data_IF_009211942129
#
_entry.id   IF_009211942129
#
_cell.length_a   1.000
_cell.length_b   1.000
_cell.length_c   1.000
_cell.angle_alpha   90.00
_cell.angle_beta   90.00
_cell.angle_gamma   90.00
#
_symmetry.space_group_name_H-M   'P 1'
#
loop_
_entity.id
_entity.type
_entity.pdbx_description
1 polymer ?
#
# COMPACT_ATOMS: atom_id res chain seq x y z
N UNK A 1 -11.26 7.48 -22.89
CA UNK A 1 -9.74 7.98 -22.08
C UNK A 1 -8.99 6.44 -21.67
N UNK A 2 -8.40 5.65 -22.34
CA UNK A 2 -7.89 4.46 -21.79
C UNK A 2 -6.52 4.32 -22.31
N UNK A 3 -5.99 4.92 -22.94
CA UNK A 3 -4.25 4.77 -23.37
C UNK A 3 -3.39 5.67 -22.22
N UNK A 4 -3.70 6.49 -21.50
CA UNK A 4 -2.89 7.42 -20.22
C UNK A 4 -2.65 6.34 -19.13
N UNK A 5 -3.27 5.57 -19.31
CA UNK A 5 -2.97 4.94 -17.54
C UNK A 5 -1.68 3.76 -17.90
N UNK A 6 -1.56 3.72 -19.36
CA UNK A 6 -0.41 2.51 -19.23
C UNK A 6 1.17 3.07 -19.46
N UNK A 7 0.92 4.41 -19.88
CA UNK A 7 2.91 5.26 -19.91
C UNK A 7 3.40 5.43 -18.55
N UNK A 8 2.09 5.65 -17.15
CA UNK A 8 2.69 5.72 -15.69
C UNK A 8 3.38 4.67 -15.77
N UNK A 9 2.82 3.42 -16.11
CA UNK A 9 3.47 2.03 -14.95
C UNK A 9 4.86 2.04 -15.33
N UNK A 10 5.37 2.35 -16.71
CA UNK A 10 6.59 2.10 -16.78
C UNK A 10 7.58 3.45 -16.32
N UNK A 11 7.12 4.63 -16.26
CA UNK A 11 8.17 5.74 -16.05
C UNK A 11 8.69 5.89 -15.09
N UNK A 12 7.14 5.48 -13.59
CA UNK A 12 7.70 5.65 -12.62
C UNK A 12 8.72 4.71 -12.06
N UNK A 13 8.90 3.47 -12.30
CA UNK A 13 10.27 2.33 -11.80
C UNK A 13 11.07 3.09 -12.68
N UNK A 14 11.33 3.44 -14.23
CA UNK A 14 12.23 3.68 -14.79
C UNK A 14 13.00 5.31 -14.01
N UNK A 15 12.16 6.01 -13.54
CA UNK A 15 12.97 7.25 -12.81
C UNK A 15 14.22 7.14 -11.66
N UNK A 16 13.35 5.94 -11.13
CA UNK A 16 14.39 5.68 -10.16
C UNK A 16 15.27 4.84 -10.36
N UNK A 17 15.08 3.84 -11.47
CA UNK A 17 15.98 2.96 -11.65
C UNK A 17 17.24 3.56 -13.14
N UNK A 18 16.40 4.12 -13.60
CA UNK A 18 17.15 4.34 -14.96
C UNK A 18 18.27 5.65 -15.16
N UNK A 19 19.20 5.99 -13.86
CA UNK A 19 20.65 6.26 -13.87
C UNK A 19 21.26 5.29 -13.67
N UNK A 20 21.26 4.14 -14.41
CA UNK A 20 21.89 3.22 -14.51
C UNK A 20 22.42 2.80 -15.96
N UNK A 21 24.00 3.08 -16.52
CA UNK A 21 24.18 2.89 -17.68
C UNK A 21 24.19 1.43 -17.54
N UNK A 22 23.54 0.65 -18.80
CA UNK A 22 24.08 -0.78 -19.02
C UNK A 22 24.99 -1.55 -19.15
N UNK A 23 25.25 -1.83 -17.44
CA UNK A 23 26.14 -2.86 -16.98
C UNK A 23 25.85 -3.69 -15.97
N UNK A 24 25.76 -5.10 -15.71
CA UNK A 24 24.92 -6.12 -14.55
C UNK A 24 26.29 -5.90 -13.73
N UNK A 25 26.23 -4.91 -12.67
CA UNK A 25 27.08 -4.94 -11.55
C UNK A 25 26.20 -4.08 -10.50
N UNK A 26 25.45 -4.97 -9.31
CA UNK A 26 24.52 -4.56 -8.87
C UNK A 26 24.90 -3.59 -8.03
N UNK A 27 24.15 -2.29 -8.37
CA UNK A 27 24.63 -0.63 -7.70
C UNK A 27 24.82 -0.46 -6.30
N UNK A 28 25.86 -0.18 -5.99
CA UNK A 28 26.17 -0.17 -4.32
C UNK A 28 24.91 0.83 -3.70
N UNK A 29 24.12 1.58 -4.30
CA UNK A 29 22.78 2.09 -3.83
C UNK A 29 22.04 1.04 -3.09
N UNK A 30 21.45 0.05 -3.93
CA UNK A 30 21.05 -0.99 -4.03
C UNK A 30 21.11 -1.94 -2.21
N UNK A 31 22.50 -1.87 -2.43
CA UNK A 31 23.11 -3.15 -0.76
C UNK A 31 22.62 -1.89 -0.08
N UNK A 32 23.30 -0.40 -0.02
CA UNK A 32 23.04 0.53 0.93
C UNK A 32 21.55 0.57 1.33
N UNK A 33 20.01 0.77 0.32
CA UNK A 33 18.87 0.52 0.32
C UNK A 33 18.69 -0.92 1.36
N UNK A 34 18.86 -2.06 1.09
CA UNK A 34 18.91 -3.34 1.37
C UNK A 34 18.82 -3.24 2.97
N UNK A 35 20.43 -2.76 3.55
CA UNK A 35 20.74 -2.77 5.26
C UNK A 35 19.88 -2.10 5.55
N UNK A 36 19.66 -0.86 5.23
CA UNK A 36 18.80 0.53 5.75
C UNK A 36 17.63 -0.24 6.04
N UNK A 37 16.42 -1.11 5.06
CA UNK A 37 15.82 -1.58 5.48
C UNK A 37 15.57 -3.03 5.83
N UNK A 38 16.75 -2.71 6.76
CA UNK A 38 16.93 -4.14 7.86
C UNK A 38 17.06 -3.66 8.67
N UNK A 39 17.90 -2.69 9.17
CA UNK A 39 17.53 -1.61 10.66
C UNK A 39 16.28 -1.44 10.62
N UNK A 40 15.39 -0.63 9.55
CA UNK A 40 14.13 -0.49 9.90
C UNK A 40 13.26 -1.63 10.49
N UNK A 41 13.63 -2.89 9.67
CA UNK A 41 12.73 -4.34 10.14
C UNK A 41 12.77 -4.57 11.47
N UNK A 42 14.19 -4.26 11.75
CA UNK A 42 14.53 -4.59 13.65
C UNK A 42 14.34 -3.80 14.14
N UNK A 43 14.28 -2.90 14.00
CA UNK A 43 13.48 -1.50 14.96
C UNK A 43 11.83 -1.98 14.79
N UNK A 44 11.03 -1.93 14.12
CA UNK A 44 9.83 -2.63 13.97
C UNK A 44 9.98 -3.92 14.48
N UNK A 45 10.53 -4.80 14.99
CA UNK A 45 10.53 -5.81 15.43
C UNK A 45 10.79 -5.80 16.92
N UNK A 46 11.45 -4.89 17.30
CA UNK A 46 11.80 -4.22 18.66
C UNK A 46 10.89 -3.35 19.43
N UNK A 47 10.10 -2.55 18.37
CA UNK A 47 8.57 -2.11 19.23
C UNK A 47 7.45 -2.53 19.36
N UNK A 48 7.66 -3.99 19.07
CA UNK A 48 6.55 -5.23 18.90
C UNK A 48 5.49 -5.32 20.34
N UNK A 49 6.40 -4.65 21.46
CA UNK A 49 5.81 -4.87 22.78
C UNK A 49 4.69 -3.93 23.03
N UNK A 50 4.35 -3.03 21.70
CA UNK A 50 3.15 -2.07 22.28
C UNK A 50 2.09 -2.43 20.94
N UNK A 51 1.74 -3.66 20.24
CA UNK A 51 0.86 -3.89 19.25
C UNK A 51 0.52 -5.34 19.52
N UNK A 52 -0.87 -5.43 19.91
CA UNK A 52 -1.38 -6.84 19.54
C UNK A 52 -0.83 -7.70 18.79
N UNK A 53 -0.65 -9.14 19.63
CA UNK A 53 0.12 -10.39 18.99
C UNK A 53 -0.26 -10.71 17.82
N UNK A 54 -1.66 -10.63 17.37
CA UNK A 54 -2.44 -11.08 15.96
C UNK A 54 -1.84 -9.90 15.23
N UNK A 55 -2.00 -8.10 15.47
CA UNK A 55 -1.56 -7.03 14.66
C UNK A 55 0.00 -7.43 14.63
N UNK A 56 0.88 -8.09 15.21
CA UNK A 56 2.05 -7.77 15.32
C UNK A 56 2.77 -8.78 14.17
N UNK A 57 2.36 -10.08 14.17
CA UNK A 57 2.64 -10.77 13.57
C UNK A 57 2.07 -10.55 12.39
N UNK A 58 0.90 -10.13 12.11
CA UNK A 58 0.49 -9.53 10.46
C UNK A 58 1.64 -8.12 9.97
N UNK A 59 1.90 -6.86 11.02
CA UNK A 59 3.00 -6.25 10.58
C UNK A 59 4.32 -6.95 10.00
N UNK A 60 4.65 -8.02 11.30
CA UNK A 60 6.02 -8.34 10.67
C UNK A 60 5.80 -9.25 8.86
N UNK A 61 4.88 -9.94 8.99
CA UNK A 61 4.82 -10.74 8.04
C UNK A 61 4.46 -10.43 6.21
N UNK A 62 3.80 -9.29 6.70
CA UNK A 62 3.69 -7.66 5.99
C UNK A 62 5.12 -7.48 5.27
N UNK A 63 5.55 -6.53 6.16
CA UNK A 63 7.53 -6.43 5.94
C UNK A 63 8.11 -7.07 5.34
N UNK A 64 7.96 -8.18 5.82
CA UNK A 64 8.71 -9.25 5.00
C UNK A 64 8.71 -9.78 3.50
N UNK A 65 6.98 -9.89 3.23
CA UNK A 65 6.58 -9.79 2.08
C UNK A 65 7.50 -8.69 1.22
N UNK A 66 6.68 -7.78 1.85
CA UNK A 66 6.88 -5.98 0.67
C UNK A 66 8.75 -6.00 0.65
N UNK A 67 9.52 -6.39 1.13
CA UNK A 67 10.72 -6.47 1.39
C UNK A 67 11.32 -7.46 0.22
N UNK A 68 10.80 -8.34 -0.17
CA UNK A 68 11.00 -9.31 -0.92
C UNK A 68 10.47 -8.75 -2.15
N UNK A 69 9.36 -7.71 -2.27
CA UNK A 69 8.92 -7.77 -3.65
C UNK A 69 9.68 -6.58 -4.12
N UNK A 70 9.93 -5.57 -2.91
CA UNK A 70 10.71 -4.12 -3.71
C UNK A 70 12.28 -4.57 -3.90
N UNK A 71 13.23 -5.52 -3.88
CA UNK A 71 14.29 -6.43 -4.21
C UNK A 71 13.94 -6.42 -6.03
N UNK A 72 13.15 -6.44 -6.87
CA UNK A 72 12.56 -6.08 -8.04
C UNK A 72 12.00 -5.49 -8.65
N UNK A 73 12.17 -5.07 -10.09
CA UNK A 73 11.43 -3.96 -10.93
C UNK A 73 9.77 -4.82 -10.73
N UNK A 74 9.77 -6.31 -11.13
CA UNK A 74 8.53 -6.77 -11.53
C UNK A 74 7.94 -6.86 -9.81
N UNK A 75 8.27 -7.43 -8.68
CA UNK A 75 7.87 -6.86 -7.44
C UNK A 75 7.13 -5.31 -6.85
N UNK A 76 8.04 -4.52 -7.63
CA UNK A 76 7.60 -3.11 -7.22
C UNK A 76 6.36 -3.02 -8.24
N UNK A 77 6.32 -2.97 -9.49
CA UNK A 77 5.04 -3.37 -10.43
C UNK A 77 4.04 -4.16 -9.86
N UNK A 78 4.39 -5.21 -9.24
CA UNK A 78 3.25 -5.90 -8.30
C UNK A 78 2.26 -4.94 -7.42
N UNK A 79 3.40 -4.62 -6.45
CA UNK A 79 2.62 -3.76 -5.26
C UNK A 79 2.42 -2.30 -5.83
N UNK A 80 2.21 -1.82 -6.79
CA UNK A 80 1.50 -0.72 -7.25
C UNK A 80 0.37 -1.10 -8.19
N UNK A 81 0.33 -2.23 -8.67
CA UNK A 81 -1.20 -2.70 -9.22
C UNK A 81 -2.26 -3.19 -8.34
N UNK A 82 -1.85 -3.64 -6.81
CA UNK A 82 -2.51 -3.84 -5.56
C UNK A 82 -3.33 -2.61 -5.08
N UNK A 83 -1.84 -1.55 -4.99
CA UNK A 83 -1.84 -0.27 -4.49
C UNK A 83 -2.94 0.22 -5.22
N UNK A 84 -3.14 0.15 -6.73
CA UNK A 84 -4.28 0.74 -7.12
C UNK A 84 -5.60 0.19 -6.93
N UNK A 85 -5.44 -1.57 -7.25
CA UNK A 85 -7.22 -2.30 -6.54
C UNK A 85 -7.65 -1.68 -5.78
N UNK A 86 -6.67 -1.50 -4.35
CA UNK A 86 -7.01 -1.04 -3.01
C UNK A 86 -7.97 0.53 -2.81
N UNK A 87 -7.34 1.48 -3.81
CA UNK A 87 -7.36 2.75 -4.20
C UNK A 87 -8.61 3.03 -4.41
N UNK A 88 -9.14 2.11 -5.71
CA UNK A 88 -10.12 1.90 -6.41
C UNK A 88 -11.27 1.49 -5.55
N UNK A 89 -11.48 0.35 -5.17
CA UNK A 89 -12.06 -0.13 -3.71
C UNK A 89 -11.99 0.94 -3.15
N UNK A 90 -11.69 1.69 -2.15
CA UNK A 90 -12.11 3.03 -1.42
C UNK A 90 -12.25 3.75 -2.36
N UNK A 91 -12.41 4.22 -3.05
CA UNK A 91 -12.71 4.75 -4.14
C UNK A 91 -13.87 5.15 -4.29
N UNK A 92 -14.72 3.82 -4.89
CA UNK A 92 -15.74 3.12 -4.88
C UNK A 92 -16.84 2.80 -4.01
N UNK A 93 -16.00 2.82 -2.58
CA UNK A 93 -17.16 3.08 -1.33
C UNK A 93 -17.36 4.43 -1.02
N UNK A 94 -16.29 5.21 -1.28
CA UNK A 94 -16.57 6.57 -0.72
C UNK A 94 -17.83 6.93 -1.45
N UNK A 95 -17.61 6.97 -2.75
CA UNK A 95 -18.93 7.13 -4.03
C UNK A 95 -20.06 6.65 -3.46
N UNK A 96 -20.13 5.44 -3.20
CA UNK A 96 -21.27 4.41 -2.86
C UNK A 96 -21.77 4.85 -1.79
N UNK A 97 -21.57 5.38 -0.72
CA UNK A 97 -21.96 6.24 0.66
C UNK A 97 -22.56 7.22 0.16
N UNK A 98 -21.74 8.14 -0.85
CA UNK A 98 -22.71 9.40 -0.46
C UNK A 98 -23.33 9.05 -1.19
N UNK A 99 -23.82 8.30 -2.31
CA UNK A 99 -24.55 8.11 -3.48
C UNK A 99 -25.91 7.28 -2.79
N UNK A 100 -26.04 7.06 -1.59
CA UNK A 100 -26.97 6.02 -0.88
C UNK A 100 -28.01 7.58 -0.22
N UNK A 101 -27.20 8.83 -0.33
CA UNK A 101 -28.74 9.78 -0.09
C UNK A 101 -29.45 9.81 1.51
N UNK A 102 -28.94 9.21 2.15
CA UNK A 102 -29.32 9.37 3.67
C UNK A 102 -28.15 8.96 4.98
N UNK A 103 -28.81 9.70 5.75
CA UNK A 103 -27.40 9.84 7.44
C UNK A 103 -26.97 8.91 7.48
N UNK A 104 -25.60 9.12 7.36
CA UNK A 104 -24.55 7.90 7.75
C UNK A 104 -23.98 8.07 8.84
N UNK A 105 -24.28 6.53 9.11
CA UNK A 105 -23.93 6.35 10.59
C UNK A 105 -22.33 6.84 11.35
N UNK A 106 -22.40 6.79 12.24
CA UNK A 106 -21.07 7.43 12.97
C UNK A 106 -19.88 6.30 12.71
N UNK A 107 -20.20 4.91 13.00
CA UNK A 107 -19.35 3.64 12.41
C UNK A 107 -19.20 3.38 10.48
N UNK A 108 -19.93 4.08 9.84
CA UNK A 108 -20.01 3.62 8.92
C UNK A 108 -18.90 4.90 8.04
N UNK A 109 -19.21 6.18 8.59
CA UNK A 109 -18.21 7.29 8.83
C UNK A 109 -16.90 7.38 8.89
N UNK A 110 -16.87 6.32 10.38
CA UNK A 110 -15.77 6.33 10.57
C UNK A 110 -14.85 5.45 9.58
N UNK A 111 -15.41 4.02 8.70
CA UNK A 111 -15.01 3.67 7.55
C UNK A 111 -14.61 4.03 6.55
N UNK A 112 -15.64 5.48 6.07
CA UNK A 112 -15.44 6.23 4.98
C UNK A 112 -13.62 6.95 5.31
N UNK A 113 -13.76 7.47 6.43
CA UNK A 113 -12.45 8.42 7.12
C UNK A 113 -11.05 7.31 6.57
N UNK A 114 -11.30 6.04 7.38
CA UNK A 114 -10.04 5.18 7.11
C UNK A 114 -10.26 4.78 5.21
N UNK A 115 -10.87 4.93 4.75
CA UNK A 115 -10.87 4.81 3.24
C UNK A 115 -10.37 6.13 2.43
N UNK A 116 -10.76 7.22 3.22
CA UNK A 116 -10.09 8.51 2.51
C UNK A 116 -8.40 8.71 3.00
N UNK A 117 -7.91 8.39 3.92
CA UNK A 117 -6.60 8.36 4.10
C UNK A 117 -5.90 7.03 3.52
N UNK A 118 -6.70 5.67 3.59
CA UNK A 118 -5.86 5.24 2.63
C UNK A 118 -5.83 5.37 0.89
N UNK A 119 -6.77 6.42 0.22
CA UNK A 119 -6.72 6.88 -0.77
C UNK A 119 -5.37 8.02 -0.94
N UNK A 120 -5.09 9.07 0.12
CA UNK A 120 -3.87 9.85 0.22
C UNK A 120 -2.63 8.65 0.13
N UNK A 121 -2.94 7.46 0.98
CA UNK A 121 -1.99 7.06 0.95
C UNK A 121 -1.39 6.53 0.05
N UNK A 122 -2.24 5.60 -1.06
CA UNK A 122 -1.95 4.98 -2.12
C UNK A 122 -1.59 6.03 -3.25
N UNK A 123 -2.23 6.79 -3.26
CA UNK A 123 -1.70 8.35 -4.27
C UNK A 123 -0.43 8.90 -4.02
N UNK A 124 0.02 8.75 -2.45
CA UNK A 124 1.29 8.64 -2.75
C UNK A 124 2.68 8.03 -2.94
N UNK A 125 1.98 6.25 -3.31
CA UNK A 125 3.00 5.47 -3.76
C UNK A 125 2.78 5.71 -5.34
N UNK A 126 1.49 5.55 -5.61
CA UNK A 126 1.25 5.63 -7.23
C UNK A 126 2.47 6.81 -7.56
N UNK A 127 2.80 8.39 -7.35
CA UNK A 127 3.43 9.52 -7.84
C UNK A 127 4.72 9.46 -6.88
N UNK A 128 5.10 8.52 -6.29
CA UNK A 128 6.59 7.92 -6.02
C UNK A 128 7.31 9.11 -6.15
N UNK A 129 7.18 9.55 -7.38
CA UNK A 129 8.60 10.03 -8.04
C UNK A 129 8.29 11.96 -7.54
N UNK A 130 6.92 12.21 -7.87
CA UNK A 130 6.91 13.41 -7.54
C UNK A 130 6.33 13.99 -5.89
N UNK A 131 6.06 13.06 -5.59
CA UNK A 131 5.70 12.91 -3.93
C UNK A 131 6.37 12.57 -2.84
N UNK A 132 7.11 11.55 -2.99
CA UNK A 132 8.13 10.63 -2.02
C UNK A 132 9.62 11.08 -2.43
N UNK A 133 9.64 10.57 -3.34
CA UNK A 133 11.21 11.05 -4.09
C UNK A 133 11.88 12.62 -4.81
N UNK A 134 10.53 13.15 -4.72
CA UNK A 134 10.81 14.53 -5.08
C UNK A 134 11.84 15.42 -4.90
N UNK A 135 13.32 15.29 -4.23
CA UNK A 135 14.07 16.12 -3.80
C UNK A 135 15.25 15.43 -4.61
N UNK A 136 15.98 16.99 -4.91
CA UNK A 136 17.70 16.55 -5.82
C UNK A 136 18.64 15.77 -5.34
N UNK A 137 18.61 15.12 -3.71
CA UNK A 137 18.86 14.65 -2.78
C UNK A 137 18.81 13.02 -2.51
N UNK A 138 17.40 12.48 -3.59
CA UNK A 138 16.95 11.45 -3.46
C UNK A 138 18.19 10.65 -3.83
N UNK A 139 18.59 9.44 -3.47
CA UNK A 139 18.84 8.54 -3.82
C UNK A 139 17.84 7.22 -3.69
N UNK A 140 18.26 6.46 -4.74
CA UNK A 140 17.73 5.23 -4.96
C UNK A 140 17.22 4.32 -3.56
N UNK A 141 18.21 4.14 -2.82
CA UNK A 141 18.06 3.71 -1.53
C UNK A 141 17.09 4.85 -0.95
N UNK A 142 16.88 5.82 -0.57
CA UNK A 142 15.92 6.53 0.35
C UNK A 142 14.53 6.30 -0.30
N UNK A 143 14.72 6.61 -1.56
CA UNK A 143 13.21 6.37 -2.85
C UNK A 143 12.66 4.97 -1.83
N UNK A 144 13.46 3.82 -1.92
CA UNK A 144 12.80 2.54 -1.86
C UNK A 144 12.53 2.37 -0.72
N UNK A 145 13.47 3.01 0.27
CA UNK A 145 12.36 2.83 2.06
C UNK A 145 11.50 3.95 2.08
N UNK A 146 11.56 4.86 1.20
CA UNK A 146 10.43 5.65 1.67
C UNK A 146 8.93 5.33 1.01
N UNK A 147 9.13 4.07 0.01
CA UNK A 147 8.09 3.59 -0.74
C UNK A 147 7.55 2.24 0.48
N UNK A 148 8.57 1.77 0.80
CA UNK A 148 8.21 0.67 1.77
C UNK A 148 7.42 1.01 3.11
N UNK A 149 7.85 2.53 3.20
CA UNK A 149 7.43 3.12 4.36
C UNK A 149 6.04 3.14 4.38
N UNK A 150 5.53 3.71 3.13
CA UNK A 150 4.29 4.02 2.51
C UNK A 150 3.59 2.77 2.19
N UNK A 151 3.93 1.78 1.76
CA UNK A 151 3.34 0.45 1.48
C UNK A 151 2.91 -0.14 3.53
N UNK A 152 3.76 0.24 4.17
CA UNK A 152 3.90 -0.46 6.06
C UNK A 152 2.54 0.28 6.64
N UNK A 153 2.34 1.63 6.29
CA UNK A 153 1.52 3.05 6.14
C UNK A 153 0.56 2.15 5.72
N UNK A 154 0.57 2.13 4.48
CA UNK A 154 -1.27 1.87 3.67
C UNK A 154 -1.54 -0.16 4.52
N UNK A 155 -0.75 -0.87 4.85
CA UNK A 155 -1.34 -2.02 5.38
C UNK A 155 -1.87 -2.27 7.08
N UNK A 156 -0.84 -0.96 7.43
CA UNK A 156 -1.61 -0.53 9.41
C UNK A 156 -2.82 -0.16 8.95
N UNK A 157 -3.08 0.81 8.12
CA UNK A 157 -4.57 1.24 7.86
C UNK A 157 -5.39 0.41 7.47
N UNK A 158 -5.44 -0.61 6.14
CA UNK A 158 -6.01 -1.61 5.91
C UNK A 158 -6.16 -2.29 7.03
N UNK A 159 -5.47 -2.94 7.94
CA UNK A 159 -6.27 -3.60 9.59
C UNK A 159 -6.54 -2.66 9.84
N UNK A 160 -6.77 -1.47 10.69
CA UNK A 160 -7.64 -0.99 11.38
C UNK A 160 -8.75 -0.79 10.60
N UNK A 161 -8.83 -0.78 9.37
CA UNK A 161 -10.41 -0.02 8.73
C UNK A 161 -10.81 -1.46 8.71
N UNK A 162 -10.31 -3.22 8.37
CA UNK A 162 -11.11 -4.40 8.84
C UNK A 162 -11.16 -4.33 9.89
N UNK A 163 -10.68 -3.65 11.07
CA UNK A 163 -11.22 -3.96 12.62
C UNK A 163 -12.28 -2.70 12.83
N UNK A 164 -12.68 -2.16 11.87
CA UNK A 164 -13.74 -1.07 11.60
C UNK A 164 -15.14 -1.56 11.29
N UNK A 165 -14.86 -1.80 10.13
CA UNK A 165 -15.59 -3.04 9.07
C UNK A 165 -15.99 -3.97 9.95
N UNK A 166 -15.75 -4.91 11.03
CA UNK A 166 -16.28 -5.86 11.86
C UNK A 166 -17.01 -5.52 12.42
N UNK A 167 -16.76 -3.93 13.21
CA UNK A 167 -17.89 -3.40 14.27
C UNK A 167 -18.86 -3.11 13.94
N UNK A 168 -19.36 -2.66 12.33
CA UNK A 168 -20.66 -2.45 12.11
C UNK A 168 -21.46 -2.84 12.38
N UNK A 169 -22.56 -2.15 13.07
CA UNK A 169 -23.92 -2.59 13.90
C UNK A 169 -24.70 -4.15 12.52
N UNK A 170 -25.19 -4.89 12.84
CA UNK A 170 -25.79 -6.18 12.23
C UNK A 170 -27.32 -5.28 11.29
N UNK A 171 -27.75 -4.59 12.02
CA UNK A 171 -28.63 -3.34 11.30
C UNK A 171 -27.84 -2.15 10.48
N UNK A 172 -26.68 -1.90 10.10
CA UNK A 172 -26.60 -1.50 8.78
C UNK A 172 -27.35 -1.27 7.65
N UNK A 173 -27.30 -0.34 6.94
CA UNK A 173 -28.29 -0.23 5.92
C UNK A 173 -27.76 -1.25 5.00
N UNK A 174 -28.93 -1.97 3.81
CA UNK A 174 -28.05 -2.67 2.79
C UNK A 174 -27.63 -1.90 1.91
N UNK A 175 -27.79 -0.34 1.92
CA UNK A 175 -26.97 0.38 0.75
C UNK A 175 -25.72 0.14 1.20
N UNK A 176 -24.87 0.08 2.38
CA UNK A 176 -24.28 0.63 2.75
C UNK A 176 -22.82 -1.06 2.73
N UNK A 177 -23.68 -2.16 3.38
CA UNK A 177 -23.45 -3.70 3.62
C UNK A 177 -22.47 -3.74 1.71
N UNK A 178 -22.93 -3.91 0.76
CA UNK A 178 -22.56 -4.26 -0.42
C UNK A 178 -21.50 -3.22 -0.88
N UNK A 179 -21.17 -1.89 -0.88
CA UNK A 179 -20.48 -1.25 -0.64
C UNK A 179 -19.21 -1.44 0.71
N UNK A 180 -19.53 -1.94 1.63
CA UNK A 180 -18.38 -2.49 2.51
C UNK A 180 -18.10 -3.47 2.56
N UNK A 181 -18.58 -4.29 1.93
CA UNK A 181 -18.32 -6.02 1.14
C UNK A 181 -16.81 -5.68 0.17
N UNK A 182 -17.16 -4.96 -0.31
CA UNK A 182 -16.31 -4.96 -1.85
C UNK A 182 -14.76 -3.99 -1.25
N UNK A 183 -14.84 -2.86 -0.19
CA UNK A 183 -13.32 -2.44 0.41
C UNK A 183 -13.10 -3.75 1.20
N UNK A 184 -14.01 -4.28 2.05
CA UNK A 184 -13.27 -5.48 2.63
C UNK A 184 -12.50 -6.37 2.06
N UNK A 185 -12.71 -7.13 0.97
CA UNK A 185 -12.32 -7.93 -0.03
C UNK A 185 -11.44 -6.93 -0.94
N UNK A 186 -11.42 -6.55 -1.05
CA UNK A 186 -9.91 -5.30 -1.40
C UNK A 186 -9.03 -5.36 -0.22
N UNK A 187 -9.16 -4.70 0.56
CA UNK A 187 -8.29 -4.81 2.04
C UNK A 187 -7.57 -6.47 1.96
N UNK A 188 -8.59 -7.31 2.22
CA UNK A 188 -8.60 -9.01 2.52
C UNK A 188 -6.64 -9.27 1.67
N UNK A 189 -7.26 -8.81 0.24
CA UNK A 189 -6.75 -9.61 -0.94
C UNK A 189 -5.19 -8.67 -1.20
N UNK A 190 -5.17 -7.43 -0.73
CA UNK A 190 -4.09 -7.11 -0.76
C UNK A 190 -2.55 -7.50 -0.39
N UNK A 191 -2.35 -8.63 0.49
CA UNK A 191 -1.16 -8.78 0.66
C UNK A 191 -1.20 -10.35 0.35
N UNK A 192 -2.16 -10.97 0.30
CA UNK A 192 -2.12 -12.43 -0.45
C UNK A 192 -1.96 -12.57 -1.94
N UNK A 193 -2.36 -11.33 -2.80
CA UNK A 193 -1.58 -10.80 -4.02
C UNK A 193 -0.28 -10.21 -4.03
N UNK A 194 0.09 -9.61 -3.28
CA UNK A 194 1.26 -9.10 -3.35
C UNK A 194 2.39 -10.55 -2.67
N UNK A 195 1.96 -11.42 -1.56
CA UNK A 195 3.14 -12.81 -2.04
C UNK A 195 2.71 -13.48 -3.22
N UNK A 196 1.26 -13.81 -3.59
CA UNK A 196 1.17 -14.32 -5.24
C UNK A 196 2.49 -13.85 -5.57
N UNK A 197 2.56 -12.91 -6.26
CA UNK A 197 3.56 -12.46 -7.18
C UNK A 197 4.71 -12.35 -6.77
N UNK A 198 5.47 -12.93 -5.72
CA UNK A 198 6.83 -13.29 -5.17
C UNK A 198 6.94 -14.61 -6.05
N UNK A 199 5.99 -15.73 -5.90
CA UNK A 199 5.91 -17.06 -6.14
C UNK A 199 5.86 -16.86 -7.84
N UNK A 200 5.45 -15.83 -8.56
CA UNK A 200 5.70 -15.71 -9.92
C UNK A 200 7.09 -15.05 -10.56
N UNK A 201 7.97 -14.66 -9.51
CA UNK A 201 9.30 -13.72 -10.30
C UNK A 201 10.24 -15.17 -10.54
#
# INVERSE_FOLDING_TARGET
>A
MKAITLCFLVLVSASCLLKTNANVDVHPDFQAAEVELDLWLAELEAEGDYMDVEQFGFIVSCAKILKKCLSSVRGVNCILKEVVAVMKACTDYVEAIDACGVAVPKDVATVVSSCKAMITICNNIIHLNSTLCASDDSTTSKCMLQLFKACMQLTRKINTTLKQITKLPSDTSSCFVAATSKVKTACNNFLPNIDKCIDSM
#
